data_IF_200275723390
#
_entry.id   IF_200275723390
#
_cell.length_a   1.000
_cell.length_b   1.000
_cell.length_c   1.000
_cell.angle_alpha   90.00
_cell.angle_beta   90.00
_cell.angle_gamma   90.00
#
_symmetry.space_group_name_H-M   'P 1'
#
loop_
_entity.id
_entity.type
_entity.pdbx_description
1 polymer ?
#
# COMPACT_ATOMS: atom_id res chain seq x y z
N UNK A 1 3.30 3.40 -29.31
CA UNK A 1 2.88 4.53 -27.87
C UNK A 1 1.14 4.62 -28.42
N UNK A 2 -0.01 4.51 -27.37
CA UNK A 2 -0.99 5.44 -27.58
C UNK A 2 -1.10 6.53 -27.73
N UNK A 3 -1.82 7.76 -28.53
CA UNK A 3 -1.53 8.53 -28.79
C UNK A 3 -2.39 10.01 -27.73
N UNK A 4 -2.94 9.15 -26.67
CA UNK A 4 -4.38 9.74 -25.82
C UNK A 4 -3.96 9.74 -23.79
N UNK A 5 -2.62 9.15 -23.80
CA UNK A 5 -2.80 9.20 -22.81
C UNK A 5 -2.32 10.28 -22.01
N UNK A 6 -3.43 11.29 -21.09
CA UNK A 6 -2.82 12.86 -20.88
C UNK A 6 -2.05 13.21 -19.95
N UNK A 7 -1.21 14.05 -19.79
CA UNK A 7 0.60 14.10 -18.88
C UNK A 7 -0.43 13.61 -17.26
N UNK A 8 -1.31 14.25 -17.41
CA UNK A 8 -1.99 13.81 -15.39
C UNK A 8 -2.41 12.65 -15.44
N UNK A 9 -2.90 11.95 -16.39
CA UNK A 9 -2.77 10.18 -15.76
C UNK A 9 -1.47 9.58 -15.75
N UNK A 10 -0.31 10.01 -16.69
CA UNK A 10 1.07 9.74 -16.47
C UNK A 10 1.60 10.12 -15.11
N UNK A 11 1.42 11.26 -14.76
CA UNK A 11 1.83 11.81 -13.47
C UNK A 11 0.99 11.10 -12.58
N UNK A 12 -0.13 10.56 -11.95
CA UNK A 12 -1.13 9.96 -11.39
C UNK A 12 0.13 9.05 -11.37
N UNK A 13 -0.20 8.17 -12.25
CA UNK A 13 0.19 6.77 -12.68
C UNK A 13 1.54 6.43 -11.88
N UNK A 14 2.60 7.30 -12.13
CA UNK A 14 3.73 7.41 -11.55
C UNK A 14 3.94 7.77 -9.82
N UNK A 15 3.32 8.79 -9.56
CA UNK A 15 2.55 8.72 -8.30
C UNK A 15 2.10 7.58 -7.37
N UNK A 16 1.09 6.97 -8.02
CA UNK A 16 0.85 5.43 -7.62
C UNK A 16 1.60 4.47 -7.51
N UNK A 17 2.38 4.27 -8.50
CA UNK A 17 3.56 3.28 -8.63
C UNK A 17 4.64 3.46 -7.31
N UNK A 18 5.01 4.35 -7.72
CA UNK A 18 5.97 4.93 -5.93
C UNK A 18 4.85 4.68 -4.89
N UNK A 19 4.14 4.87 -4.20
CA UNK A 19 3.71 5.06 -3.34
C UNK A 19 3.34 3.43 -2.91
N UNK A 20 2.35 2.61 -4.10
CA UNK A 20 1.86 1.59 -4.05
C UNK A 20 2.36 0.40 -4.66
N UNK A 21 3.88 0.42 -5.41
CA UNK A 21 4.38 -0.10 -6.26
C UNK A 21 3.57 -0.33 -7.53
N UNK A 22 4.66 -1.02 -8.41
CA UNK A 22 4.04 -1.34 -10.01
C UNK A 22 3.18 -2.37 -9.97
N UNK A 23 3.28 -3.44 -9.02
CA UNK A 23 2.45 -4.82 -8.83
C UNK A 23 1.10 -4.32 -9.01
N UNK A 24 0.96 -3.32 -7.49
CA UNK A 24 -0.33 -3.30 -7.51
C UNK A 24 -1.18 -1.97 -8.10
N UNK A 25 -0.97 -1.61 -9.00
CA UNK A 25 -0.70 -0.03 -10.01
C UNK A 25 -0.93 -0.78 -11.11
N UNK A 26 -2.60 -0.38 -12.08
CA UNK A 26 -3.44 -0.48 -12.97
C UNK A 26 -3.64 0.79 -13.97
N UNK A 27 -3.33 0.85 -15.11
CA UNK A 27 -3.41 1.80 -15.72
C UNK A 27 -3.75 1.90 -17.17
N UNK A 28 -4.04 0.35 -17.57
CA UNK A 28 -4.60 -0.11 -18.52
C UNK A 28 -5.86 -1.00 -18.39
N UNK A 29 -6.78 -0.32 -18.36
CA UNK A 29 -8.20 -0.72 -17.68
C UNK A 29 -8.76 -1.07 -18.51
N UNK A 30 -8.74 -1.39 -19.63
CA UNK A 30 -9.65 -2.27 -20.91
C UNK A 30 -9.60 -3.49 -20.34
N UNK A 31 -11.00 -4.19 -20.24
CA UNK A 31 -11.28 -5.78 -20.39
C UNK A 31 -12.48 -6.26 -21.69
N UNK A 32 -12.51 -7.16 -21.51
CA UNK A 32 -12.99 -8.06 -22.81
C UNK A 32 -14.34 -9.32 -22.44
N UNK A 33 -14.92 -9.19 -21.67
CA UNK A 33 -16.28 -9.63 -21.29
C UNK A 33 -17.07 -9.97 -22.47
N UNK A 34 -17.73 -11.38 -22.02
CA UNK A 34 -18.61 -11.78 -23.52
C UNK A 34 -19.39 -10.36 -24.31
N UNK A 35 -19.78 -9.28 -23.32
CA UNK A 35 -20.65 -8.25 -23.91
C UNK A 35 -19.57 -6.87 -23.98
N UNK A 36 -19.09 -7.00 -24.55
CA UNK A 36 -18.04 -6.52 -25.57
C UNK A 36 -16.68 -5.58 -24.25
N UNK A 37 -16.24 -5.03 -25.02
CA UNK A 37 -15.14 -4.31 -24.50
C UNK A 37 -15.67 -3.54 -23.55
N UNK A 38 -15.54 -2.88 -22.34
CA UNK A 38 -15.42 -2.37 -21.08
C UNK A 38 -13.99 -1.52 -20.40
N UNK A 39 -14.13 -0.44 -19.91
CA UNK A 39 -12.96 -0.11 -19.36
C UNK A 39 -13.14 0.76 -18.30
N UNK A 40 -11.99 0.16 -16.84
CA UNK A 40 -12.67 0.51 -15.67
C UNK A 40 -12.11 1.95 -15.20
N UNK A 41 -12.06 2.96 -14.41
CA UNK A 41 -11.25 3.94 -14.41
C UNK A 41 -10.19 4.17 -14.39
N UNK A 42 -9.38 5.38 -14.84
CA UNK A 42 -7.91 5.57 -15.83
C UNK A 42 -6.80 5.31 -14.84
N UNK A 43 -7.18 5.04 -13.49
CA UNK A 43 -6.11 4.04 -12.37
C UNK A 43 -6.78 3.26 -11.03
N UNK A 44 -6.55 2.16 -11.26
CA UNK A 44 -7.37 0.97 -10.29
C UNK A 44 -5.83 0.48 -9.05
N UNK A 45 -6.33 0.64 -8.30
CA UNK A 45 -4.98 0.07 -7.38
C UNK A 45 -5.52 -1.11 -6.52
N UNK A 46 -4.66 -2.04 -6.25
CA UNK A 46 -5.51 -3.05 -5.57
C UNK A 46 -4.65 -3.89 -4.66
N UNK A 47 -4.22 -3.71 -3.14
CA UNK A 47 -3.23 -4.62 -2.63
C UNK A 47 -4.40 -4.99 -1.57
N UNK A 48 -4.37 -6.45 -1.60
CA UNK A 48 -5.33 -7.58 -0.46
C UNK A 48 -6.70 -6.91 -0.86
N UNK A 49 -7.19 -6.98 0.59
CA UNK A 49 -8.41 -6.04 0.66
C UNK A 49 -8.85 -4.58 0.28
N UNK A 50 -8.00 -3.96 -0.05
CA UNK A 50 -8.13 -2.62 -0.53
C UNK A 50 -8.32 -2.21 -1.95
N UNK A 51 -9.08 -1.30 -2.05
CA UNK A 51 -9.29 -0.98 -3.78
C UNK A 51 -9.16 0.36 -3.44
N UNK A 52 -8.42 1.15 -4.31
CA UNK A 52 -8.52 2.68 -4.75
C UNK A 52 -8.96 2.45 -6.35
N UNK A 53 -10.12 3.30 -6.53
CA UNK A 53 -10.86 3.55 -8.21
C UNK A 53 -10.65 5.04 -7.79
N UNK A 54 -9.61 5.77 -9.13
CA UNK A 54 -9.15 6.78 -9.47
C UNK A 54 -9.30 7.31 -11.03
N UNK A 55 -10.20 8.22 -11.13
CA UNK A 55 -10.47 9.14 -12.52
C UNK A 55 -9.57 10.32 -12.19
N UNK A 56 -9.10 10.36 -13.19
CA UNK A 56 -8.19 11.36 -13.75
C UNK A 56 -9.08 12.15 -14.51
N UNK A 57 -9.05 13.59 -14.98
CA UNK A 57 -9.18 14.91 -15.63
C UNK A 57 -8.58 16.37 -15.99
N UNK A 58 -7.80 15.93 -16.83
CA UNK A 58 -7.28 17.34 -17.49
C UNK A 58 -7.73 18.47 -17.69
N UNK A 59 -7.95 19.64 -17.68
CA UNK A 59 -8.28 20.86 -18.41
C UNK A 59 -7.00 21.46 -19.19
N UNK A 60 -7.48 20.92 -21.11
CA UNK A 60 -6.40 21.36 -21.91
C UNK A 60 -7.26 22.72 -21.82
N UNK A 61 -6.61 23.95 -22.37
CA UNK A 61 -7.10 25.46 -21.92
C UNK A 61 -7.35 25.68 -23.34
N UNK A 62 -5.99 25.40 -23.99
CA UNK A 62 -6.16 25.33 -25.66
C UNK A 62 -7.15 25.18 -26.29
N UNK A 63 -7.69 23.91 -26.19
CA UNK A 63 -9.04 23.39 -27.06
C UNK A 63 -10.12 23.76 -26.24
N UNK A 64 -10.37 24.43 -24.96
CA UNK A 64 -11.44 24.82 -23.77
C UNK A 64 -12.19 25.24 -25.04
N UNK A 65 -13.48 24.96 -25.35
CA UNK A 65 -14.71 25.63 -25.62
C UNK A 65 -15.73 26.09 -24.78
N UNK A 66 -15.44 25.79 -23.17
CA UNK A 66 -16.26 25.91 -22.49
C UNK A 66 -15.75 27.03 -21.26
N UNK A 67 -16.18 27.74 -20.56
CA UNK A 67 -15.82 28.13 -19.36
C UNK A 67 -15.61 27.18 -18.24
N UNK A 68 -14.43 27.50 -17.39
CA UNK A 68 -13.98 26.34 -16.47
C UNK A 68 -14.56 26.12 -15.73
N UNK A 69 -15.50 26.79 -15.38
CA UNK A 69 -16.64 26.19 -14.44
C UNK A 69 -17.78 25.57 -15.21
N UNK A 70 -17.98 25.44 -16.28
CA UNK A 70 -18.95 24.06 -16.91
C UNK A 70 -18.28 23.29 -17.27
N UNK A 71 -16.60 23.23 -17.65
CA UNK A 71 -16.19 22.11 -17.57
C UNK A 71 -15.78 21.46 -16.18
N UNK A 72 -15.62 22.12 -15.26
CA UNK A 72 -15.98 20.79 -13.73
C UNK A 72 -16.92 20.31 -13.84
N UNK A 73 -18.25 21.51 -14.12
CA UNK A 73 -19.26 20.25 -13.76
C UNK A 73 -19.78 19.35 -14.72
N UNK A 74 -19.18 19.84 -15.82
CA UNK A 74 -19.38 18.40 -16.89
C UNK A 74 -18.08 17.50 -16.73
N UNK A 75 -17.21 17.49 -16.46
CA UNK A 75 -16.11 16.66 -16.58
C UNK A 75 -15.43 16.01 -15.49
N UNK A 76 -15.70 16.79 -14.20
CA UNK A 76 -15.65 16.17 -13.20
C UNK A 76 -17.22 15.63 -12.37
N UNK A 77 -18.28 16.29 -12.45
CA UNK A 77 -19.13 16.11 -11.37
C UNK A 77 -20.23 15.11 -12.06
N UNK A 78 -19.98 15.32 -13.63
CA UNK A 78 -20.45 14.27 -14.42
C UNK A 78 -20.13 12.98 -15.01
N UNK A 79 -19.05 13.14 -15.82
CA UNK A 79 -18.33 12.29 -16.27
C UNK A 79 -17.34 11.40 -15.58
N UNK A 80 -16.44 12.11 -14.19
CA UNK A 80 -15.81 11.09 -14.03
C UNK A 80 -16.45 10.34 -12.40
N UNK A 81 -17.51 10.88 -12.01
CA UNK A 81 -18.31 10.52 -11.35
C UNK A 81 -19.12 9.36 -12.29
N UNK A 82 -19.23 9.19 -13.42
CA UNK A 82 -19.87 7.70 -14.12
C UNK A 82 -18.84 6.89 -13.71
N UNK A 83 -17.94 7.40 -14.54
CA UNK A 83 -16.81 5.76 -14.68
C UNK A 83 -16.25 5.21 -13.46
N UNK A 84 -16.01 5.96 -12.35
CA UNK A 84 -16.20 5.68 -10.83
C UNK A 84 -17.17 4.98 -10.48
N UNK A 85 -18.62 5.31 -10.86
CA UNK A 85 -19.52 4.15 -10.70
C UNK A 85 -19.70 2.78 -11.56
N UNK A 86 -19.53 3.32 -12.68
CA UNK A 86 -19.22 1.66 -13.92
C UNK A 86 -18.46 0.92 -13.43
N UNK A 87 -17.01 1.46 -12.79
CA UNK A 87 -15.63 0.50 -12.45
C UNK A 87 -16.77 -0.24 -11.15
N UNK A 88 -16.96 0.28 -10.51
CA UNK A 88 -17.59 -0.20 -9.26
C UNK A 88 -18.38 -1.30 -9.70
N UNK A 89 -19.52 -0.96 -10.24
CA UNK A 89 -20.60 -2.22 -10.69
C UNK A 89 -20.12 -3.12 -11.55
N UNK A 90 -18.54 -2.92 -12.64
CA UNK A 90 -17.98 -3.96 -13.61
C UNK A 90 -17.36 -4.83 -12.44
N UNK A 91 -16.72 -4.11 -11.30
CA UNK A 91 -16.44 -5.75 -10.23
C UNK A 91 -17.36 -6.43 -9.81
N UNK A 92 -18.16 -5.72 -9.11
CA UNK A 92 -19.61 -6.20 -9.10
C UNK A 92 -20.52 -7.77 -9.95
N UNK A 93 -19.97 -7.22 -11.11
CA UNK A 93 -21.17 -7.66 -12.21
C UNK A 93 -19.68 -9.05 -13.09
N UNK A 94 -19.28 -8.91 -13.36
CA UNK A 94 -18.09 -9.69 -14.19
C UNK A 94 -17.45 -10.70 -13.01
N UNK A 95 -17.32 -11.89 -13.54
CA UNK A 95 -16.51 -12.89 -12.21
C UNK A 95 -14.84 -13.17 -12.94
N UNK A 96 -14.75 -11.99 -13.79
CA UNK A 96 -13.49 -12.62 -14.48
C UNK A 96 -12.89 -11.08 -15.22
N UNK A 97 -11.70 -10.62 -14.61
CA UNK A 97 -11.44 -9.05 -14.91
C UNK A 97 -9.96 -8.92 -14.97
N UNK A 98 -9.59 -9.72 -16.06
CA UNK A 98 -8.52 -9.72 -16.29
C UNK A 98 -7.65 -8.20 -16.70
N UNK A 99 -6.83 -7.62 -16.44
CA UNK A 99 -5.78 -6.54 -16.32
C UNK A 99 -4.82 -6.30 -16.55
N UNK A 100 -3.90 -5.25 -16.97
CA UNK A 100 -2.19 -5.50 -16.59
C UNK A 100 -1.75 -3.97 -15.79
N UNK A 101 -1.09 -4.92 -14.52
CA UNK A 101 -0.38 -4.00 -13.93
C UNK A 101 0.76 -3.40 -14.53
N UNK A 102 0.82 -2.31 -13.83
CA UNK A 102 2.56 -1.14 -13.99
C UNK A 102 4.12 -2.24 -14.14
N UNK A 103 4.02 -3.53 -13.89
CA UNK A 103 4.87 -4.25 -14.02
C UNK A 103 4.71 -5.22 -14.93
N UNK A 104 3.35 -5.21 -15.93
CA UNK A 104 3.23 -5.26 -17.11
C UNK A 104 2.46 -7.57 -16.78
N UNK A 105 2.43 -7.25 -15.53
CA UNK A 105 1.62 -8.89 -15.31
C UNK A 105 -0.06 -8.52 -15.56
N UNK A 106 -0.57 -9.62 -15.81
CA UNK A 106 -2.14 -9.85 -16.38
C UNK A 106 -2.31 -10.32 -15.09
N UNK A 107 -3.09 -9.54 -14.43
CA UNK A 107 -4.02 -10.06 -12.45
C UNK A 107 -5.32 -10.14 -12.95
N UNK A 108 -6.16 -11.07 -12.25
CA UNK A 108 -7.60 -10.78 -12.56
C UNK A 108 -7.90 -10.27 -11.47
N UNK A 109 -8.58 -9.11 -11.42
CA UNK A 109 -9.24 -8.22 -9.85
C UNK A 109 -10.28 -8.76 -9.60
N UNK A 110 -11.04 -9.12 -10.21
CA UNK A 110 -12.13 -10.15 -9.46
C UNK A 110 -12.43 -11.02 -8.86
N UNK A 111 -11.35 -11.48 -8.50
CA UNK A 111 -10.87 -12.65 -7.19
C UNK A 111 -10.94 -12.22 -5.95
N UNK A 112 -10.30 -10.74 -5.99
CA UNK A 112 -9.98 -9.75 -5.06
C UNK A 112 -11.40 -10.07 -4.08
N UNK A 113 -10.81 -9.77 -2.71
CA UNK A 113 -12.34 -9.93 -1.57
C UNK A 113 -12.02 -8.14 -1.28
N UNK A 114 -12.97 -7.29 -2.06
CA UNK A 114 -12.35 -6.09 -1.90
C UNK A 114 -13.57 -5.95 -0.49
N UNK A 115 -12.99 -5.40 0.41
CA UNK A 115 -13.31 -4.61 1.52
C UNK A 115 -13.61 -3.30 1.81
N UNK A 116 -12.37 -2.67 1.67
CA UNK A 116 -12.21 -1.32 2.17
C UNK A 116 -12.20 -0.28 0.21
N UNK A 117 -13.11 0.34 -0.56
CA UNK A 117 -13.07 1.10 -1.76
C UNK A 117 -12.81 2.51 -1.37
N UNK A 118 -11.72 3.36 -1.52
CA UNK A 118 -11.61 4.71 -1.88
C UNK A 118 -11.67 4.90 -2.92
N UNK A 119 -12.50 6.19 -3.53
CA UNK A 119 -13.12 6.75 -4.86
C UNK A 119 -12.94 8.18 -4.52
N UNK A 120 -11.52 8.37 -5.77
CA UNK A 120 -11.24 9.64 -5.77
C UNK A 120 -10.96 9.95 -7.22
N UNK A 121 -11.14 11.26 -7.58
CA UNK A 121 -11.65 12.51 -8.70
C UNK A 121 -9.95 13.21 -8.46
N UNK A 122 -9.45 12.82 -9.55
CA UNK A 122 -7.57 13.82 -9.20
C UNK A 122 -8.43 14.80 -10.61
N UNK A 123 -8.14 16.32 -10.36
CA UNK A 123 -8.16 17.03 -11.61
C UNK A 123 -7.03 18.27 -11.92
N UNK A 124 -6.58 18.20 -12.62
CA UNK A 124 -5.73 19.28 -13.29
C UNK A 124 -5.99 20.50 -13.98
N UNK A 125 -6.19 21.21 -13.75
CA UNK A 125 -6.76 22.51 -14.12
C UNK A 125 -5.93 24.15 -13.40
N UNK A 126 -5.40 24.72 -14.69
CA UNK A 126 -4.47 25.86 -14.35
C UNK A 126 -5.70 27.17 -14.16
N UNK A 127 -6.97 27.00 -15.07
CA UNK A 127 -7.61 28.16 -15.13
C UNK A 127 -7.78 28.20 -13.54
N UNK A 128 -8.54 29.02 -12.94
CA UNK A 128 -9.38 29.91 -12.17
C UNK A 128 -10.93 29.20 -12.27
N UNK A 129 -11.18 28.56 -10.65
CA UNK A 129 -12.44 27.69 -10.60
C UNK A 129 -13.58 29.07 -9.65
N UNK A 130 -14.64 28.94 -9.48
CA UNK A 130 -15.53 29.61 -8.68
C UNK A 130 -15.02 28.99 -7.44
N UNK A 131 -15.02 29.50 -5.97
CA UNK A 131 -14.94 29.30 -4.69
C UNK A 131 -15.60 27.64 -4.60
N UNK A 132 -16.59 27.69 -4.78
CA UNK A 132 -17.58 26.50 -4.79
C UNK A 132 -17.05 25.32 -5.15
N UNK A 133 -16.47 25.55 -6.12
CA UNK A 133 -16.11 24.09 -6.96
C UNK A 133 -14.14 23.81 -6.32
N UNK A 134 -13.26 25.16 -6.07
CA UNK A 134 -12.34 25.26 -5.25
C UNK A 134 -12.57 24.49 -4.14
N UNK A 135 -13.71 24.52 -2.72
CA UNK A 135 -13.80 24.30 -1.94
C UNK A 135 -14.63 22.77 -2.13
N UNK A 136 -14.85 22.60 -2.99
CA UNK A 136 -15.25 20.62 -3.32
C UNK A 136 -14.63 19.72 -2.55
N UNK A 137 -14.28 19.62 -1.67
CA UNK A 137 -13.70 18.27 -1.11
C UNK A 137 -14.42 17.16 -1.46
N UNK A 138 -15.32 16.99 -1.29
CA UNK A 138 -16.07 15.55 -1.91
C UNK A 138 -17.49 15.40 -2.96
N UNK A 139 -17.55 14.47 -3.40
CA UNK A 139 -19.18 14.19 -3.76
C UNK A 139 -19.58 13.04 -3.01
N UNK A 140 -20.87 13.27 -2.63
CA UNK A 140 -21.80 12.29 -2.16
C UNK A 140 -22.25 11.46 -3.09
N UNK A 141 -21.93 10.01 -3.20
CA UNK A 141 -22.75 9.43 -4.09
C UNK A 141 -23.93 8.61 -2.82
N UNK A 142 -25.13 8.47 -3.44
CA UNK A 142 -25.64 7.56 -2.85
C UNK A 142 -25.24 5.96 -3.09
N UNK A 143 -25.03 5.76 -4.22
CA UNK A 143 -24.11 4.10 -4.34
C UNK A 143 -22.91 3.86 -3.83
N UNK A 144 -21.90 4.62 -4.03
CA UNK A 144 -20.87 4.63 -3.63
C UNK A 144 -19.76 5.27 -2.53
N UNK A 145 -20.71 5.93 -1.88
CA UNK A 145 -20.40 6.76 -0.33
C UNK A 145 -19.75 8.04 -0.62
N UNK A 146 -18.83 8.83 -0.01
CA UNK A 146 -18.00 10.08 -0.29
C UNK A 146 -16.79 9.43 -1.67
N UNK A 147 -16.81 10.34 -2.44
CA UNK A 147 -15.69 10.34 -3.32
C UNK A 147 -14.88 11.27 -3.55
N UNK A 148 -14.04 11.46 -2.97
CA UNK A 148 -12.97 12.41 -2.98
C UNK A 148 -12.64 13.04 -3.74
N UNK A 149 -12.27 14.73 -4.07
CA UNK A 149 -12.10 15.41 -4.96
C UNK A 149 -10.65 16.05 -4.93
N UNK A 150 -9.31 16.00 -5.33
CA UNK A 150 -8.39 16.64 -5.54
C UNK A 150 -8.20 17.41 -6.63
N UNK A 151 -7.60 18.34 -6.19
CA UNK A 151 -6.44 19.19 -7.06
C UNK A 151 -5.08 17.95 -7.12
N UNK A 152 -4.75 17.71 -8.81
CA UNK A 152 -3.32 17.00 -8.79
C UNK A 152 -2.59 17.61 -7.83
N UNK A 153 -1.70 18.63 -7.43
CA UNK A 153 -1.32 19.17 -6.83
C UNK A 153 -1.21 18.64 -5.33
N UNK A 154 -2.64 19.02 -4.77
CA UNK A 154 -2.95 18.56 -3.47
C UNK A 154 -2.67 16.82 -3.05
N UNK A 155 -3.17 16.11 -4.77
CA UNK A 155 -3.04 14.47 -4.34
C UNK A 155 -1.13 13.84 -4.55
N UNK A 156 -0.51 14.86 -4.86
CA UNK A 156 0.98 15.04 -5.24
C UNK A 156 1.85 14.96 -3.96
N UNK A 157 0.93 16.00 -3.16
CA UNK A 157 1.81 16.83 -1.52
C UNK A 157 1.32 15.58 -0.77
N UNK A 158 -0.24 15.20 -0.62
CA UNK A 158 -0.14 13.78 0.20
C UNK A 158 0.26 12.79 -0.16
N UNK A 159 0.65 12.51 -1.18
CA UNK A 159 1.29 11.04 -1.70
C UNK A 159 2.76 11.34 -1.60
N UNK A 160 3.76 12.70 -1.59
CA UNK A 160 4.98 12.70 -0.75
C UNK A 160 4.97 12.53 1.00
N UNK A 161 4.17 12.81 1.54
CA UNK A 161 3.92 12.65 2.72
C UNK A 161 3.70 11.92 3.36
N UNK A 162 2.55 10.82 2.33
CA UNK A 162 2.04 9.29 3.28
C UNK A 162 2.45 8.58 2.10
N UNK A 163 3.81 7.68 2.32
CA UNK A 163 4.72 6.84 1.53
C UNK A 163 4.19 5.21 1.11
N UNK A 164 3.20 4.65 2.34
CA UNK A 164 2.77 3.40 2.35
C UNK A 164 0.43 3.86 1.93
N UNK A 165 0.63 2.60 1.06
CA UNK A 165 -0.58 2.00 1.23
C UNK A 165 -1.84 2.39 2.10
N UNK A 166 -1.89 1.89 3.31
CA UNK A 166 -2.18 1.73 3.85
C UNK A 166 -2.39 3.13 5.02
N UNK A 167 -1.01 4.09 4.54
CA UNK A 167 -1.27 5.70 5.76
C UNK A 167 -2.02 6.47 4.54
N UNK A 168 -2.42 6.38 2.77
CA UNK A 168 -3.30 6.70 2.43
C UNK A 168 -4.56 6.25 2.63
N UNK A 169 -5.33 5.37 2.83
CA UNK A 169 -6.29 4.96 3.26
C UNK A 169 -6.67 5.11 4.12
N UNK A 170 -5.94 5.06 5.45
CA UNK A 170 -6.58 5.80 6.75
C UNK A 170 -6.49 7.55 6.63
N UNK A 171 -5.80 8.02 5.98
CA UNK A 171 -6.19 9.28 5.81
C UNK A 171 -7.75 9.63 5.18
N UNK A 172 -7.67 9.36 3.88
CA UNK A 172 -9.03 9.22 3.52
C UNK A 172 -9.90 8.71 3.94
N UNK A 173 -9.91 7.91 5.24
CA UNK A 173 -10.91 7.42 6.06
C UNK A 173 -11.37 8.71 7.06
N UNK A 174 -10.10 9.58 7.89
CA UNK A 174 -9.96 10.37 8.35
C UNK A 174 -10.54 11.52 7.63
N UNK A 175 -10.05 11.57 6.44
CA UNK A 175 -10.65 13.26 5.79
C UNK A 175 -11.98 13.40 6.03
N UNK A 176 -12.77 11.98 5.14
CA UNK A 176 -14.29 11.93 5.64
C UNK A 176 -14.81 11.97 6.85
N UNK A 177 -14.42 11.33 8.09
CA UNK A 177 -14.59 12.03 9.33
C UNK A 177 -14.75 12.89 10.27
N UNK A 178 -13.37 13.61 9.99
CA UNK A 178 -13.66 15.37 9.81
C UNK A 178 -14.18 16.35 9.48
N UNK A 179 -14.62 16.23 8.25
CA UNK A 179 -15.41 16.65 7.06
C UNK A 179 -16.55 16.18 7.83
N UNK A 180 -17.61 14.77 7.74
CA UNK A 180 -18.85 14.70 8.54
C UNK A 180 -18.96 15.37 9.28
N UNK A 181 -17.99 15.82 10.82
CA UNK A 181 -18.45 16.32 11.82
C UNK A 181 -17.83 18.13 11.88
N UNK A 182 -17.31 18.68 11.01
CA UNK A 182 -16.69 19.70 10.87
C UNK A 182 -16.99 20.54 9.55
N UNK A 183 -17.81 20.12 8.68
CA UNK A 183 -18.08 20.54 7.18
C UNK A 183 -17.92 21.81 7.64
N UNK A 184 -18.68 23.10 8.36
CA UNK A 184 -18.76 24.21 7.97
C UNK A 184 -17.38 24.86 7.84
N UNK A 185 -16.37 24.18 8.91
CA UNK A 185 -14.80 24.59 8.82
C UNK A 185 -14.28 24.09 7.63
N UNK A 186 -13.93 22.73 7.43
CA UNK A 186 -13.30 22.04 7.07
C UNK A 186 -13.10 22.08 5.42
N UNK A 187 -14.45 22.61 4.89
CA UNK A 187 -14.86 22.93 3.18
C UNK A 187 -13.80 24.42 3.31
N UNK A 188 -13.37 25.00 4.05
CA UNK A 188 -12.98 26.29 3.54
C UNK A 188 -11.17 26.08 3.88
N UNK A 189 -11.03 25.00 4.62
CA UNK A 189 -9.70 24.70 4.27
C UNK A 189 -8.91 24.26 3.23
N UNK A 190 -7.95 24.51 3.21
CA UNK A 190 -6.75 23.71 2.51
C UNK A 190 -6.90 22.28 2.76
N UNK A 191 -6.19 21.87 2.11
CA UNK A 191 -5.72 20.50 2.11
C UNK A 191 -4.79 19.66 3.02
N UNK A 192 -4.02 20.84 3.29
CA UNK A 192 -2.54 20.97 4.00
C UNK A 192 -3.12 20.97 5.38
N UNK A 193 -4.33 21.43 5.91
CA UNK A 193 -4.65 21.90 7.09
C UNK A 193 -5.06 20.47 7.05
N UNK A 194 -5.80 19.82 6.51
CA UNK A 194 -6.59 18.20 6.98
C UNK A 194 -5.22 17.52 6.72
N UNK A 195 -4.46 17.54 6.09
CA UNK A 195 -3.28 16.33 6.51
C UNK A 195 -2.39 16.59 7.56
N UNK A 196 -2.39 17.83 7.67
CA UNK A 196 -1.51 18.40 9.32
C UNK A 196 -2.44 18.20 10.18
N UNK A 197 -3.39 17.91 10.32
CA UNK A 197 -4.15 17.66 11.69
C UNK A 197 -4.31 15.87 11.46
N UNK A 198 -4.28 14.86 10.33
CA UNK A 198 -4.07 13.89 10.67
C UNK A 198 -2.91 13.68 10.91
N UNK A 199 -1.72 14.26 10.53
CA UNK A 199 -0.10 13.36 11.78
C UNK A 199 0.04 14.27 12.49
N UNK A 200 -0.88 14.98 13.24
CA UNK A 200 -0.59 15.40 14.90
C UNK A 200 -1.84 14.68 15.68
N UNK A 201 -2.80 14.00 14.63
CA UNK A 201 -3.73 13.37 15.51
C UNK A 201 -4.62 12.63 14.86
N UNK A 202 -5.41 11.40 15.38
CA UNK A 202 -6.68 10.84 15.06
C UNK A 202 -7.83 11.46 15.42
N UNK A 203 -7.67 12.43 16.08
CA UNK A 203 -9.01 12.81 16.74
C UNK A 203 -9.75 13.08 15.76
N UNK A 204 -10.97 13.17 15.42
CA UNK A 204 -12.00 14.13 14.61
C UNK A 204 -12.81 14.80 15.67
N UNK A 205 -13.14 14.73 16.77
CA UNK A 205 -13.90 15.58 17.37
C UNK A 205 -14.06 16.79 17.86
N UNK A 206 -12.00 17.43 17.61
CA UNK A 206 -11.97 18.66 17.83
C UNK A 206 -10.91 19.11 16.87
N UNK A 207 -11.27 20.17 16.66
CA UNK A 207 -10.49 21.31 15.54
C UNK A 207 -9.51 22.10 16.02
N UNK A 208 -8.07 21.67 15.85
CA UNK A 208 -6.97 22.75 16.00
C UNK A 208 -6.49 23.19 14.84
N UNK A 209 -6.17 24.75 14.49
CA UNK A 209 -5.90 25.25 13.56
C UNK A 209 -4.44 25.36 13.52
N UNK A 210 -3.87 24.87 14.96
CA UNK A 210 -2.45 25.39 15.05
C UNK A 210 -1.42 24.07 14.49
N UNK A 211 -2.07 22.60 14.25
CA UNK A 211 -1.88 22.12 13.78
C UNK A 211 -0.77 21.85 12.69
N UNK A 212 -1.25 22.69 11.75
CA UNK A 212 -0.37 23.38 10.44
C UNK A 212 0.88 23.99 10.85
N UNK A 213 1.01 24.49 11.76
CA UNK A 213 2.67 25.27 11.96
C UNK A 213 3.74 24.19 12.40
N UNK A 214 2.72 22.43 12.84
CA UNK A 214 3.91 21.69 13.40
C UNK A 214 4.28 20.52 11.55
N UNK A 215 3.64 21.12 10.61
CA UNK A 215 3.96 21.07 9.00
C UNK A 215 5.51 20.85 9.06
N UNK A 216 6.39 22.18 9.39
CA UNK A 216 7.31 22.32 9.00
C UNK A 216 8.64 21.84 9.92
N UNK A 217 7.72 21.08 11.11
CA UNK A 217 8.69 19.85 11.86
C UNK A 217 8.61 18.61 11.25
N UNK A 218 7.79 18.21 10.56
CA UNK A 218 7.62 17.25 9.98
C UNK A 218 8.76 16.08 9.57
N UNK A 219 9.34 15.11 10.03
CA UNK A 219 10.56 14.24 9.19
C UNK A 219 9.54 13.61 8.86
N UNK A 220 10.15 13.31 7.87
CA UNK A 220 9.29 12.39 6.44
C UNK A 220 9.93 10.79 6.83
N UNK A 221 11.38 10.81 7.48
CA UNK A 221 12.33 9.61 7.86
C UNK A 221 12.31 8.59 6.81
N UNK A 222 12.48 9.08 5.31
CA UNK A 222 12.18 8.58 4.25
C UNK A 222 13.19 7.26 3.82
N UNK A 223 14.73 7.10 4.81
CA UNK A 223 15.40 6.27 4.64
C UNK A 223 15.49 5.57 5.62
N UNK A 224 14.42 5.52 6.84
CA UNK A 224 14.41 4.47 7.87
C UNK A 224 13.15 3.55 7.05
N UNK A 225 12.29 4.41 5.96
CA UNK A 225 11.24 3.33 5.28
C UNK A 225 11.99 3.20 3.53
N UNK A 226 12.83 3.77 3.34
CA UNK A 226 13.00 3.10 2.20
C UNK A 226 13.12 1.81 1.78
N UNK A 227 12.23 0.58 1.23
CA UNK A 227 12.26 -0.85 0.49
C UNK A 227 12.54 -0.70 -0.65
N UNK A 228 11.98 0.54 -1.56
CA UNK A 228 11.88 0.57 -2.80
C UNK A 228 12.57 -0.28 -3.53
N UNK A 229 13.88 -0.03 -3.26
CA UNK A 229 14.98 -0.81 -3.98
C UNK A 229 14.35 -2.26 -3.63
N UNK A 230 14.13 -2.62 -2.64
CA UNK A 230 13.82 -4.43 -2.52
C UNK A 230 12.74 -4.51 -3.18
N UNK A 231 11.41 -4.19 -3.07
CA UNK A 231 10.08 -4.34 -3.85
C UNK A 231 10.44 -4.14 -5.45
N UNK A 232 11.22 -3.16 -6.02
CA UNK A 232 11.63 -2.89 -7.47
C UNK A 232 12.37 -3.91 -7.77
N UNK A 233 13.62 -4.43 -7.55
CA UNK A 233 14.38 -5.73 -7.07
C UNK A 233 13.85 -7.22 -7.41
N UNK A 234 12.59 -7.10 -6.36
CA UNK A 234 12.49 -8.46 -5.65
C UNK A 234 12.23 -9.69 -6.75
N UNK A 235 11.40 -9.28 -7.69
CA UNK A 235 10.65 -9.78 -9.13
C UNK A 235 12.34 -10.38 -10.10
N UNK A 236 13.53 -8.86 -10.23
CA UNK A 236 14.34 -8.89 -10.96
C UNK A 236 15.64 -10.04 -10.54
N UNK A 237 15.63 -10.33 -9.24
CA UNK A 237 16.26 -11.08 -8.42
C UNK A 237 16.14 -12.72 -8.64
N UNK A 238 14.24 -12.96 -8.83
CA UNK A 238 13.87 -14.26 -9.24
C UNK A 238 14.76 -15.28 -9.45
N UNK A 239 15.37 -16.20 -9.55
CA UNK A 239 16.32 -17.08 -10.33
C UNK A 239 15.48 -17.75 -11.12
N UNK A 240 14.86 -18.19 -10.55
CA UNK A 240 14.01 -19.88 -11.00
C UNK A 240 13.00 -19.04 -11.91
N UNK A 241 13.32 -19.73 -13.66
CA UNK A 241 12.75 -19.11 -14.25
C UNK A 241 11.22 -19.59 -14.18
N UNK A 242 10.36 -20.41 -13.38
CA UNK A 242 9.39 -20.81 -13.19
C UNK A 242 8.78 -20.02 -12.56
N UNK A 243 9.29 -19.84 -11.15
CA UNK A 243 8.99 -18.73 -10.35
C UNK A 243 8.98 -17.17 -10.97
N UNK A 244 9.81 -16.89 -11.78
CA UNK A 244 9.84 -15.43 -11.58
C UNK A 244 8.90 -15.17 -13.33
N UNK A 245 8.19 -16.29 -13.76
CA UNK A 245 6.84 -15.76 -14.66
C UNK A 245 5.41 -15.98 -13.86
N UNK A 246 5.75 -16.77 -12.64
CA UNK A 246 4.15 -17.15 -11.66
C UNK A 246 4.02 -15.51 -11.10
N UNK A 247 2.77 -15.56 -10.51
CA UNK A 247 2.93 -14.31 -9.34
C UNK A 247 2.83 -14.97 -8.47
N UNK A 248 3.28 -16.10 -7.65
CA UNK A 248 3.05 -16.40 -6.69
C UNK A 248 3.88 -15.21 -4.95
N UNK A 249 4.57 -14.90 -5.94
CA UNK A 249 5.86 -13.55 -4.76
C UNK A 249 4.71 -12.52 -4.45
N UNK A 250 3.79 -12.48 -5.23
CA UNK A 250 2.92 -11.34 -5.30
C UNK A 250 2.25 -11.81 -3.34
N UNK A 251 1.87 -12.76 -2.91
CA UNK A 251 1.71 -13.15 -1.84
C UNK A 251 2.73 -12.37 -0.73
N UNK A 252 4.15 -12.64 -1.08
CA UNK A 252 4.51 -12.69 -0.05
C UNK A 252 5.01 -10.20 -0.23
N UNK A 253 4.89 -10.45 -1.52
CA UNK A 253 5.67 -8.69 -1.48
C UNK A 253 3.78 -7.51 -0.77
N UNK A 254 2.74 -8.44 -0.74
CA UNK A 254 1.30 -7.84 -0.34
C UNK A 254 1.54 -7.66 0.81
N UNK A 255 2.10 -8.99 1.74
CA UNK A 255 1.75 -8.79 3.07
C UNK A 255 3.18 -7.26 3.80
N UNK A 256 4.31 -7.42 3.10
CA UNK A 256 4.94 -6.36 2.97
C UNK A 256 4.43 -5.03 2.87
N UNK A 257 4.34 -4.92 1.74
CA UNK A 257 3.14 -3.76 1.14
C UNK A 257 1.86 -3.22 2.42
N UNK A 258 1.28 -3.62 3.43
CA UNK A 258 0.58 -3.91 4.19
C UNK A 258 1.00 -2.88 5.26
N UNK A 259 2.57 -3.39 5.40
CA UNK A 259 2.83 -2.48 6.79
C UNK A 259 2.86 -1.11 6.89
N UNK A 260 2.93 -0.50 7.70
CA UNK A 260 2.70 1.35 7.78
C UNK A 260 3.85 1.80 7.88
N UNK A 261 4.26 2.88 7.80
CA UNK A 261 5.48 3.50 7.51
C UNK A 261 6.14 2.93 9.16
N UNK A 262 5.85 3.33 10.02
CA UNK A 262 6.47 3.21 11.47
C UNK A 262 6.83 1.60 11.93
N UNK A 263 5.97 0.62 10.98
CA UNK A 263 6.55 -1.27 11.31
C UNK A 263 7.35 -1.40 10.15
N UNK A 264 7.66 -1.13 9.58
CA UNK A 264 8.71 -1.18 8.39
C UNK A 264 10.29 -1.22 8.75
N UNK A 265 10.68 0.01 9.57
CA UNK A 265 11.92 -0.57 10.41
C UNK A 265 12.11 -1.65 10.86
N UNK A 266 11.57 -1.96 11.64
CA UNK A 266 11.46 -3.43 12.31
C UNK A 266 11.59 -4.57 11.03
N UNK A 267 10.98 -4.44 9.96
CA UNK A 267 10.94 -5.35 9.12
C UNK A 267 12.30 -5.17 8.58
N UNK A 268 12.93 -3.88 7.91
CA UNK A 268 14.58 -3.52 7.38
C UNK A 268 15.23 -3.63 8.41
N UNK A 269 15.03 -3.36 9.66
CA UNK A 269 16.33 -3.95 10.11
C UNK A 269 16.73 -5.48 10.49
N UNK A 270 15.21 -6.19 10.75
CA UNK A 270 15.59 -7.87 10.73
C UNK A 270 16.73 -8.16 9.50
N UNK A 271 15.77 -7.86 8.11
CA UNK A 271 16.07 -8.14 7.00
C UNK A 271 17.12 -7.31 6.57
N UNK A 272 17.84 -6.93 7.03
CA UNK A 272 19.27 -6.15 6.51
C UNK A 272 20.07 -6.81 7.91
N UNK A 273 20.25 -6.72 9.02
CA UNK A 273 20.87 -7.68 10.02
C UNK A 273 21.26 -9.36 9.49
N UNK A 274 19.87 -9.72 9.10
CA UNK A 274 20.12 -11.30 8.81
C UNK A 274 21.12 -11.88 7.83
N UNK A 275 20.99 -10.26 6.83
CA UNK A 275 21.97 -10.37 5.70
C UNK A 275 23.33 -10.27 5.85
N UNK A 276 23.57 -9.78 7.42
CA UNK A 276 24.80 -9.03 7.46
C UNK A 276 25.58 -10.09 8.43
N UNK A 277 24.89 -10.99 9.05
CA UNK A 277 24.92 -12.10 9.61
C UNK A 277 25.13 -13.10 8.83
N UNK A 278 24.47 -13.47 8.00
CA UNK A 278 24.70 -14.71 7.04
C UNK A 278 26.26 -14.33 6.25
N UNK A 279 26.64 -13.16 5.69
CA UNK A 279 27.81 -12.64 5.10
C UNK A 279 28.76 -12.61 6.03
N UNK A 280 28.87 -12.97 7.73
CA UNK A 280 29.87 -12.93 8.37
C UNK A 280 29.90 -14.73 8.42
N UNK A 281 29.33 -15.22 8.12
CA UNK A 281 29.13 -16.79 8.31
C UNK A 281 28.66 -16.77 10.34
N UNK A 282 28.19 -15.71 10.72
CA UNK A 282 27.96 -15.98 11.82
C UNK A 282 26.65 -16.94 12.56
N UNK A 283 26.92 -17.86 13.28
CA UNK A 283 25.49 -18.41 13.94
C UNK A 283 24.72 -17.21 14.46
N UNK A 284 23.33 -17.17 14.25
CA UNK A 284 22.57 -16.70 15.05
C UNK A 284 21.11 -17.06 15.09
N UNK A 285 20.49 -17.54 15.81
CA UNK A 285 19.06 -17.83 16.11
C UNK A 285 18.11 -17.07 15.27
N UNK A 286 16.65 -17.28 14.56
CA UNK A 286 16.64 -16.16 14.08
C UNK A 286 15.56 -15.06 14.40
N UNK A 287 16.20 -13.80 13.40
CA UNK A 287 15.29 -12.65 13.83
C UNK A 287 14.11 -12.64 13.55
N UNK A 288 12.87 -12.10 14.57
CA UNK A 288 11.42 -12.18 14.36
C UNK A 288 10.81 -11.15 14.75
N UNK A 289 9.22 -10.73 14.36
CA UNK A 289 8.64 -10.07 15.29
C UNK A 289 7.09 -10.79 14.32
N UNK A 290 6.42 -9.98 15.13
CA UNK A 290 4.85 -10.09 14.80
C UNK A 290 4.02 -9.24 14.67
N UNK A 291 3.81 -8.75 13.74
CA UNK A 291 2.70 -7.77 13.40
C UNK A 291 1.09 -7.92 13.82
N UNK A 292 0.50 -7.87 14.89
CA UNK A 292 -0.79 -7.88 15.22
C UNK A 292 -1.92 -7.23 14.60
N UNK A 293 -1.79 -6.19 13.70
CA UNK A 293 -2.44 -5.50 12.99
C UNK A 293 -2.91 -6.19 11.42
N UNK A 294 -1.67 -6.61 11.25
CA UNK A 294 -2.07 -7.53 9.71
C UNK A 294 -2.09 -9.18 10.10
N UNK A 295 -1.68 -9.55 11.56
CA UNK A 295 -1.78 -10.80 11.30
C UNK A 295 -0.73 -11.61 11.31
N UNK A 296 0.04 -11.41 10.72
CA UNK A 296 1.68 -12.04 10.05
C UNK A 296 2.52 -12.06 10.85
N UNK A 297 3.26 -12.81 11.26
CA UNK A 297 4.63 -13.25 11.75
C UNK A 297 5.34 -13.17 10.66
N UNK A 298 6.88 -12.58 11.20
CA UNK A 298 8.06 -12.38 10.13
C UNK A 298 9.37 -13.06 11.28
N UNK A 299 10.10 -13.89 9.92
CA UNK A 299 10.92 -14.64 10.51
C UNK A 299 12.13 -14.34 9.59
N UNK A 300 13.31 -14.00 9.92
CA UNK A 300 14.33 -13.83 9.26
C UNK A 300 15.31 -14.76 9.62
N UNK A 301 16.16 -16.11 8.51
CA UNK A 301 16.88 -16.71 9.62
C UNK A 301 18.23 -16.61 8.53
N UNK A 302 19.18 -16.08 9.80
CA UNK A 302 20.53 -15.98 9.08
C UNK A 302 21.07 -17.60 9.00
N UNK A 303 21.99 -18.38 7.98
CA UNK A 303 22.77 -19.47 8.08
C UNK A 303 23.65 -19.55 7.97
N UNK A 304 24.71 -19.87 8.41
CA UNK A 304 25.85 -20.38 8.44
C UNK A 304 26.28 -21.50 6.81
N UNK A 305 27.20 -21.09 6.26
CA UNK A 305 27.55 -22.16 5.10
C UNK A 305 27.62 -23.44 5.21
N UNK A 306 28.38 -23.78 6.82
CA UNK A 306 27.89 -24.62 6.59
C UNK A 306 26.97 -25.83 7.60
N UNK A 307 25.58 -24.96 7.59
CA UNK A 307 24.28 -25.72 7.74
C UNK A 307 23.36 -24.89 6.46
N UNK A 308 23.87 -24.54 5.11
CA UNK A 308 23.17 -24.34 4.28
C UNK A 308 22.39 -25.26 3.66
N UNK A 309 23.33 -26.59 3.87
CA UNK A 309 22.85 -27.49 2.83
C UNK A 309 21.23 -28.48 3.12
N UNK A 310 20.50 -27.77 4.66
CA UNK A 310 19.42 -28.30 5.16
C UNK A 310 18.29 -26.77 4.96
N UNK A 311 18.72 -25.61 4.84
CA UNK A 311 17.96 -24.74 4.83
C UNK A 311 16.47 -24.70 4.56
N UNK A 312 16.32 -25.38 3.74
CA UNK A 312 14.48 -25.47 3.74
C UNK A 312 13.80 -25.90 4.87
N UNK A 313 14.48 -26.90 4.93
CA UNK A 313 13.97 -27.69 6.61
C UNK A 313 14.37 -26.75 7.74
N UNK A 314 15.33 -26.07 7.90
CA UNK A 314 15.15 -24.86 8.51
C UNK A 314 14.05 -23.88 8.71
N UNK A 315 14.16 -23.09 7.37
CA UNK A 315 13.34 -22.48 6.86
C UNK A 315 11.88 -22.31 7.19
N UNK A 316 11.43 -23.68 7.22
CA UNK A 316 9.95 -23.80 7.29
C UNK A 316 9.70 -24.53 8.96
N UNK A 317 10.27 -24.93 9.63
CA UNK A 317 10.75 -25.48 10.52
C UNK A 317 10.30 -24.14 11.43
N UNK A 318 11.70 -23.14 11.41
CA UNK A 318 11.37 -21.73 12.15
C UNK A 318 9.89 -21.05 11.91
N UNK A 319 10.09 -21.05 10.36
CA UNK A 319 8.37 -20.69 10.29
C UNK A 319 7.10 -20.97 11.08
N UNK A 320 6.87 -22.32 10.98
CA UNK A 320 5.67 -23.11 11.34
C UNK A 320 6.32 -22.05 12.83
N UNK A 321 7.19 -22.76 13.91
CA UNK A 321 6.88 -22.67 15.12
C UNK A 321 7.09 -20.98 15.90
N UNK A 322 7.07 -20.37 15.01
CA UNK A 322 6.85 -18.97 15.74
C UNK A 322 5.44 -18.35 15.15
N UNK A 323 4.97 -18.96 13.73
CA UNK A 323 3.51 -18.85 13.61
C UNK A 323 2.48 -19.38 14.73
N UNK A 324 2.73 -20.51 15.04
CA UNK A 324 2.40 -21.27 15.90
C UNK A 324 2.34 -20.76 17.35
N UNK A 325 3.32 -20.14 17.64
CA UNK A 325 3.57 -19.46 19.13
C UNK A 325 3.11 -18.07 19.41
N UNK A 326 2.31 -17.21 18.09
CA UNK A 326 1.99 -16.24 18.20
C UNK A 326 0.56 -16.66 17.72
N UNK A 327 0.03 -17.95 17.69
CA UNK A 327 -1.25 -18.16 16.78
C UNK A 327 -1.52 -17.77 15.85
N UNK A 328 -0.95 -16.94 14.90
CA UNK A 328 -0.67 -16.47 13.60
C UNK A 328 -1.96 -17.30 12.50
N UNK A 329 -2.41 -16.00 11.51
CA UNK A 329 -2.99 -17.50 10.75
C UNK A 329 -2.03 -16.97 9.50
N UNK A 330 -1.15 -16.17 9.49
CA UNK A 330 -0.03 -16.20 8.44
C UNK A 330 1.43 -15.97 8.93
N UNK A 331 2.55 -16.61 7.96
CA UNK A 331 3.38 -15.65 8.37
C UNK A 331 4.51 -15.98 7.25
N UNK A 332 5.50 -15.29 6.92
CA UNK A 332 6.51 -15.35 5.63
C UNK A 332 8.02 -15.33 6.72
N UNK A 333 8.68 -16.80 6.54
CA UNK A 333 10.31 -16.98 6.28
C UNK A 333 10.51 -16.02 5.53
N UNK A 334 11.82 -16.24 5.61
CA UNK A 334 12.93 -15.68 4.86
C UNK A 334 14.33 -16.61 5.82
N UNK A 335 15.22 -16.73 4.47
CA UNK A 335 16.39 -17.61 5.18
C UNK A 335 17.55 -17.09 3.94
N UNK A 336 18.70 -16.50 4.62
CA UNK A 336 19.64 -15.85 4.02
C UNK A 336 21.22 -16.89 4.22
N UNK A 337 21.34 -17.31 3.99
CA UNK A 337 23.58 -17.73 3.56
C UNK A 337 23.97 -17.41 2.41
N UNK A 338 25.26 -17.64 2.55
CA UNK A 338 26.73 -17.36 2.04
C UNK A 338 27.02 -18.67 0.94
N UNK A 339 26.64 -18.54 -0.51
CA UNK A 339 26.99 -19.14 -1.37
C UNK A 339 28.27 -19.16 -2.22
N UNK A 340 29.45 -19.31 -1.60
CA UNK A 340 30.74 -18.39 -2.49
C UNK A 340 30.68 -16.69 -2.54
N UNK A 341 30.93 -16.15 -3.53
CA UNK A 341 30.53 -15.15 -3.92
C UNK A 341 29.44 -14.05 -3.62
N UNK A 342 28.45 -15.07 -3.53
CA UNK A 342 26.81 -14.56 -3.59
C UNK A 342 26.15 -14.86 -2.52
N UNK A 343 24.93 -14.77 -2.29
CA UNK A 343 24.39 -14.38 -1.09
C UNK A 343 22.61 -15.09 -1.66
N UNK A 344 22.32 -16.16 -1.08
CA UNK A 344 21.07 -17.17 -1.48
C UNK A 344 19.91 -15.92 -0.71
N UNK A 345 19.42 -16.03 -1.09
CA UNK A 345 18.15 -15.81 0.20
C UNK A 345 16.84 -16.51 -0.74
N UNK A 346 15.90 -17.14 0.16
CA UNK A 346 15.07 -17.78 -0.05
C UNK A 346 13.76 -17.87 0.95
N UNK A 347 12.68 -17.78 0.29
CA UNK A 347 11.46 -17.12 0.92
C UNK A 347 10.11 -18.11 1.09
N UNK A 348 9.13 -18.35 2.06
CA UNK A 348 8.28 -19.30 2.27
C UNK A 348 6.92 -18.44 3.03
N UNK A 349 5.67 -18.75 2.40
CA UNK A 349 4.52 -18.14 3.58
C UNK A 349 3.79 -19.28 3.82
N UNK A 350 3.16 -19.63 4.92
CA UNK A 350 2.32 -20.30 5.27
C UNK A 350 0.89 -19.06 5.72
N UNK A 351 0.03 -19.81 5.38
CA UNK A 351 -1.31 -19.55 5.20
C UNK A 351 -2.46 -20.07 5.76
N UNK A 352 -2.49 -20.63 7.18
CA UNK A 352 -3.24 -21.64 7.26
C UNK A 352 -3.71 -20.85 8.90
N UNK A 353 -4.83 -21.16 9.55
CA UNK A 353 -5.69 -20.75 10.69
C UNK A 353 -4.90 -21.47 12.11
N UNK A 354 -4.73 -21.33 12.79
CA UNK A 354 -3.83 -21.98 13.89
C UNK A 354 -4.89 -23.10 14.25
N UNK A 355 -4.25 -24.27 14.75
CA UNK A 355 -4.60 -25.56 15.12
C UNK A 355 -3.74 -25.79 16.44
N UNK A 356 -4.33 -26.78 17.02
CA UNK A 356 -3.17 -27.03 18.33
C UNK A 356 -2.89 -28.60 17.79
N UNK A 357 -1.44 -28.10 17.99
CA UNK A 357 -0.40 -29.16 17.47
C UNK A 357 0.45 -29.57 18.87
N UNK A 358 0.65 -30.54 19.29
CA UNK A 358 1.49 -31.38 20.59
C UNK A 358 3.20 -31.05 20.49
N UNK A 359 3.49 -31.66 19.15
CA UNK A 359 4.62 -31.44 18.37
C UNK A 359 5.36 -29.83 19.07
N UNK A 360 4.22 -28.89 18.11
CA UNK A 360 4.84 -27.64 18.14
C UNK A 360 4.75 -26.91 19.32
N UNK A 361 3.52 -27.57 20.06
CA UNK A 361 3.94 -26.86 21.61
C UNK A 361 4.75 -27.36 22.52
N UNK A 362 5.79 -28.11 22.58
CA UNK A 362 6.76 -28.43 23.12
C UNK A 362 7.79 -27.81 22.11
N UNK A 363 8.19 -27.51 20.63
CA UNK A 363 8.96 -27.01 20.00
C UNK A 363 9.13 -25.69 20.60
N UNK A 364 7.53 -25.00 20.85
CA UNK A 364 7.37 -23.61 21.32
C UNK A 364 8.27 -23.21 23.15
N UNK A 365 8.03 -24.39 23.49
CA UNK A 365 8.31 -24.54 25.18
C UNK A 365 9.89 -24.25 24.70
N UNK A 366 10.46 -25.18 24.28
CA UNK A 366 11.79 -25.16 24.11
C UNK A 366 12.86 -23.53 23.48
N UNK A 367 11.89 -23.58 22.64
CA UNK A 367 12.12 -22.03 21.73
C UNK A 367 12.34 -20.78 22.63
N UNK A 368 10.61 -20.55 23.98
CA UNK A 368 10.97 -19.70 24.71
C UNK A 368 12.00 -19.67 25.55
N UNK A 369 12.08 -20.43 26.13
CA UNK A 369 13.65 -21.03 27.30
C UNK A 369 14.53 -19.97 26.46
N UNK A 370 14.84 -20.25 24.95
CA UNK A 370 15.83 -19.24 24.63
C UNK A 370 15.73 -17.64 24.44
N UNK A 371 14.64 -17.41 23.61
CA UNK A 371 14.25 -15.76 23.47
C UNK A 371 13.58 -15.04 24.66
N UNK A 372 13.11 -16.22 25.62
CA UNK A 372 12.18 -15.46 26.80
C UNK A 372 11.35 -14.68 26.31
N UNK A 373 10.43 -14.29 27.06
CA UNK A 373 9.20 -13.48 26.83
C UNK A 373 9.51 -12.09 26.08
N UNK A 374 8.77 -11.93 24.97
CA UNK A 374 8.43 -11.25 23.89
C UNK A 374 7.93 -9.89 24.40
N UNK A 375 8.36 -9.04 23.79
CA UNK A 375 8.33 -7.56 24.32
C UNK A 375 6.59 -6.90 23.23
N UNK A 376 6.21 -6.46 24.12
CA UNK A 376 4.88 -5.40 22.79
C UNK A 376 5.67 -4.16 22.67
N UNK A 377 5.65 -3.50 21.13
CA UNK A 377 6.49 -1.70 21.16
C UNK A 377 5.37 -1.40 20.45
N UNK A 378 5.02 0.07 20.50
CA UNK A 378 4.04 0.61 19.93
C UNK A 378 5.12 1.81 19.62
N UNK A 379 5.39 1.60 18.02
CA UNK A 379 6.71 2.77 17.79
C UNK A 379 5.02 4.05 17.37
N UNK A 380 6.03 5.18 17.30
CA UNK A 380 5.17 6.48 17.33
C UNK A 380 4.77 6.41 15.80
N UNK A 381 3.87 6.63 15.57
CA UNK A 381 3.22 6.81 14.63
C UNK A 381 3.64 7.71 13.46
N UNK A 382 4.67 9.19 13.74
CA UNK A 382 5.34 10.23 12.85
C UNK A 382 6.33 10.52 13.96
N UNK A 383 7.37 10.74 13.18
CA UNK A 383 8.60 11.53 13.92
C UNK A 383 8.33 13.13 13.71
N UNK A 384 8.49 13.79 14.53
CA UNK A 384 8.83 15.24 14.30
C UNK A 384 10.11 15.67 14.66
N UNK A 385 10.91 16.78 14.22
CA UNK A 385 12.27 17.21 14.48
C UNK A 385 12.04 17.63 15.85
N UNK A 386 13.18 17.33 16.57
CA UNK A 386 13.35 18.15 17.68
C UNK A 386 14.15 19.62 17.60
N UNK A 387 13.81 20.31 18.24
CA UNK A 387 14.09 21.44 18.18
C UNK A 387 15.55 21.64 18.90
#
# INVERSE_FOLDING_TARGET
MKKNQNISEQLVTEINSQVFFKEFTFSKNDFYPKDGKKELADNILVLDNLLFIIQVKERNIEEAKKSTNDWFKNKILSVAKKQIKNTSNYLKKYDIIPIINCKGQTIDVSKIQIQDINNLIIYKCDAELKEEYKNLKFYESKTNGFIHIFNITDYSNICKLLITPSELDEYLKFRIKIYSKHNDFIKHCEEEYIIAHFINSDNTDLINPTFILNMSKFDIDLSSFFINNFMEYFHHKIRITEQKKSNDYHVLITEIAKLKRYELPAFKERYLSMIDLAKKNEFSMPLRFYNIRTDCAFIFLPLSKDLAFNWEKALNNFTEVYKYKRKATKAIGVVCFKQDDFIDINWTMFKKKWEFNEELEQLVKLETDHYGNGEIFTPPRYKLKKN
#
